data_IF_821345444493
#
_entry.id   IF_821345444493
#
_cell.length_a   1.000
_cell.length_b   1.000
_cell.length_c   1.000
_cell.angle_alpha   90.00
_cell.angle_beta   90.00
_cell.angle_gamma   90.00
#
_symmetry.space_group_name_H-M   'P 1'
#
loop_
_entity.id
_entity.type
_entity.pdbx_description
1 polymer ?
#
# COMPACT_ATOMS: atom_id res chain seq x y z
N UNK A 1 -20.67 12.78 -5.51
CA UNK A 1 -19.95 11.78 -5.00
C UNK A 1 -20.01 10.43 -5.78
N UNK A 2 -19.21 9.91 -6.54
CA UNK A 2 -19.28 8.40 -7.39
C UNK A 2 -18.97 7.46 -6.39
N UNK A 3 -19.52 6.34 -5.45
CA UNK A 3 -19.41 5.49 -5.11
C UNK A 3 -18.67 4.08 -6.11
N UNK A 4 -17.50 3.64 -6.46
CA UNK A 4 -17.05 2.56 -7.48
C UNK A 4 -16.64 1.12 -6.32
N UNK A 5 -17.63 0.42 -6.34
CA UNK A 5 -16.82 -0.76 -5.26
C UNK A 5 -15.99 -1.47 -6.31
N UNK A 6 -14.28 -1.42 -5.81
CA UNK A 6 -12.98 -1.97 -6.45
C UNK A 6 -13.07 -2.97 -6.21
N UNK A 7 -13.47 -3.84 -7.58
CA UNK A 7 -13.68 -5.38 -8.01
C UNK A 7 -15.27 -5.37 -7.80
N UNK A 8 -16.04 -5.17 -8.94
CA UNK A 8 -17.25 -4.35 -9.32
C UNK A 8 -18.34 -5.77 -8.95
N UNK A 9 -17.51 -7.23 -8.70
CA UNK A 9 -18.25 -8.82 -8.24
C UNK A 9 -18.55 -8.50 -6.83
N UNK A 10 -17.24 -7.95 -6.21
CA UNK A 10 -17.30 -8.30 -4.86
C UNK A 10 -18.63 -7.11 -4.08
N UNK A 11 -19.17 -6.43 -5.04
CA UNK A 11 -20.37 -5.62 -4.83
C UNK A 11 -21.60 -6.35 -4.70
N UNK A 12 -21.37 -7.02 -6.03
CA UNK A 12 -22.78 -7.69 -6.35
C UNK A 12 -23.06 -8.82 -5.68
N UNK A 13 -21.92 -9.75 -4.71
CA UNK A 13 -21.92 -10.76 -4.47
C UNK A 13 -22.24 -10.38 -2.92
N UNK A 14 -21.98 -9.08 -2.54
CA UNK A 14 -22.16 -8.95 -0.51
C UNK A 14 -23.89 -8.48 -0.83
N UNK A 15 -24.04 -7.72 -1.42
CA UNK A 15 -25.38 -6.99 -1.96
C UNK A 15 -26.41 -8.51 -2.31
N UNK A 16 -26.38 -9.11 -3.09
CA UNK A 16 -27.53 -10.58 -3.42
C UNK A 16 -27.03 -11.60 -2.83
N UNK A 17 -26.09 -12.01 -2.02
CA UNK A 17 -25.84 -13.62 -2.22
C UNK A 17 -26.18 -13.79 -0.81
N UNK A 18 -27.00 -14.37 0.34
CA UNK A 18 -27.43 -14.41 0.73
C UNK A 18 -26.42 -15.50 1.94
N UNK A 19 -26.02 -14.98 3.22
CA UNK A 19 -24.47 -15.80 3.57
C UNK A 19 -25.05 -17.57 3.52
N UNK A 20 -25.95 -17.95 3.67
CA UNK A 20 -26.57 -19.45 3.35
C UNK A 20 -25.63 -19.96 1.96
N UNK A 21 -25.87 -19.03 0.75
CA UNK A 21 -25.18 -19.99 -0.27
C UNK A 21 -23.54 -19.95 -0.19
N UNK A 22 -22.88 -18.66 0.33
CA UNK A 22 -21.51 -18.66 0.92
C UNK A 22 -21.13 -19.86 1.73
N UNK A 23 -22.02 -20.43 2.55
CA UNK A 23 -21.84 -21.49 3.97
C UNK A 23 -21.85 -22.94 2.68
N UNK A 24 -23.31 -22.69 1.90
CA UNK A 24 -23.02 -23.96 0.91
C UNK A 24 -21.92 -24.01 0.17
N UNK A 25 -21.57 -22.76 -0.87
CA UNK A 25 -20.51 -23.18 -1.68
C UNK A 25 -18.88 -23.59 -0.65
N UNK A 26 -19.00 -23.07 0.63
CA UNK A 26 -18.33 -23.83 1.61
C UNK A 26 -17.68 -25.73 1.84
N UNK A 27 -19.48 -25.35 2.20
CA UNK A 27 -19.23 -27.38 2.18
C UNK A 27 -19.21 -27.71 0.76
N UNK A 28 -19.79 -27.62 -0.49
CA UNK A 28 -19.64 -28.25 -1.62
C UNK A 28 -18.52 -28.42 -1.82
N UNK A 29 -17.35 -26.94 -1.61
CA UNK A 29 -15.67 -27.14 -2.08
C UNK A 29 -15.07 -27.89 -1.49
N UNK A 30 -15.81 -28.43 -0.31
CA UNK A 30 -14.81 -29.73 1.03
C UNK A 30 -15.00 -30.97 0.36
N UNK A 31 -16.05 -31.30 -0.31
CA UNK A 31 -15.95 -32.37 -0.84
C UNK A 31 -15.56 -32.74 -2.18
N UNK A 32 -15.50 -31.46 -3.28
CA UNK A 32 -14.69 -32.10 -3.94
C UNK A 32 -13.01 -31.72 -4.27
N UNK A 33 -12.53 -32.68 -4.58
CA UNK A 33 -11.14 -32.53 -4.67
C UNK A 33 -10.48 -31.52 -5.39
N UNK A 34 -9.38 -30.39 -4.71
CA UNK A 34 -8.65 -29.44 -5.07
C UNK A 34 -8.71 -29.03 -6.62
N UNK A 35 -8.68 -30.31 -7.48
CA UNK A 35 -8.39 -30.33 -9.11
C UNK A 35 -9.67 -29.91 -9.87
N UNK A 36 -10.59 -29.95 -9.37
CA UNK A 36 -11.82 -29.33 -9.97
C UNK A 36 -11.61 -27.84 -10.25
N UNK A 37 -11.44 -27.40 -11.34
CA UNK A 37 -11.15 -25.86 -11.37
C UNK A 37 -12.38 -25.19 -10.96
N UNK A 38 -13.09 -24.37 -9.70
CA UNK A 38 -13.75 -23.60 -9.48
C UNK A 38 -13.60 -22.49 -10.63
N UNK A 39 -14.62 -21.88 -11.15
CA UNK A 39 -14.36 -20.49 -11.82
C UNK A 39 -13.64 -19.87 -10.73
N UNK A 40 -12.83 -19.20 -11.18
CA UNK A 40 -11.78 -17.80 -10.43
C UNK A 40 -12.94 -17.32 -9.45
N UNK A 41 -14.17 -16.57 -9.44
CA UNK A 41 -15.09 -16.06 -8.71
C UNK A 41 -14.96 -17.00 -7.96
N UNK A 42 -15.49 -18.07 -7.25
CA UNK A 42 -15.47 -19.06 -6.42
C UNK A 42 -14.61 -19.56 -5.53
N UNK A 43 -12.69 -19.45 -6.00
CA UNK A 43 -11.97 -18.99 -4.86
C UNK A 43 -11.59 -17.58 -4.54
N UNK A 44 -12.26 -16.58 -4.85
CA UNK A 44 -12.60 -15.47 -3.99
C UNK A 44 -13.37 -15.09 -2.73
N UNK A 45 -14.14 -16.32 -3.28
CA UNK A 45 -15.32 -16.24 -2.12
C UNK A 45 -15.39 -17.12 -0.71
N UNK A 46 -14.62 -18.33 -1.10
CA UNK A 46 -13.81 -19.30 0.06
C UNK A 46 -12.25 -18.84 0.77
N UNK A 47 -12.01 -17.45 0.36
CA UNK A 47 -10.97 -16.65 0.91
C UNK A 47 -10.66 -16.05 2.07
N UNK A 48 -10.09 -16.96 3.33
CA UNK A 48 -10.08 -16.47 4.57
C UNK A 48 -10.31 -14.88 4.24
N UNK A 49 -11.11 -14.08 5.27
CA UNK A 49 -11.61 -12.81 5.89
C UNK A 49 -10.02 -12.53 6.66
N UNK A 50 -9.27 -11.30 6.55
CA UNK A 50 -8.74 -10.78 7.56
C UNK A 50 -8.81 -10.91 9.00
N UNK A 51 -10.26 -11.49 9.16
CA UNK A 51 -10.76 -11.86 10.76
C UNK A 51 -9.87 -13.32 11.22
N UNK A 52 -9.36 -14.04 10.21
CA UNK A 52 -8.69 -15.15 10.24
C UNK A 52 -7.44 -15.43 11.52
N UNK A 53 -7.20 -14.71 11.25
CA UNK A 53 -5.64 -13.45 12.16
C UNK A 53 -5.99 -13.34 13.62
N UNK A 54 -7.34 -12.41 13.08
CA UNK A 54 -7.82 -12.03 14.92
C UNK A 54 -8.46 -12.83 15.78
N UNK A 55 -8.89 -13.96 14.91
CA UNK A 55 -9.61 -15.31 15.91
C UNK A 55 -8.79 -16.15 16.63
N UNK A 56 -7.84 -16.17 15.40
CA UNK A 56 -6.06 -17.52 16.23
C UNK A 56 -5.65 -15.89 17.59
N UNK A 57 -5.39 -14.81 16.99
CA UNK A 57 -4.91 -14.30 18.02
C UNK A 57 -5.61 -13.93 19.33
N UNK A 58 -6.54 -14.22 19.09
CA UNK A 58 -8.01 -14.03 20.81
C UNK A 58 -7.63 -15.24 21.22
N UNK A 59 -7.46 -17.07 20.64
CA UNK A 59 -6.79 -17.90 20.89
C UNK A 59 -6.10 -18.31 22.00
N UNK A 60 -4.97 -16.80 21.99
CA UNK A 60 -3.29 -17.03 22.68
C UNK A 60 -3.74 -15.81 23.84
N UNK A 61 -4.35 -15.88 25.23
CA UNK A 61 -4.42 -14.51 25.42
C UNK A 61 -3.18 -14.58 26.18
N UNK A 62 -2.37 -13.60 26.42
CA UNK A 62 -1.18 -12.94 26.85
C UNK A 62 -0.47 -13.18 25.48
N UNK A 63 -0.08 -13.40 24.40
CA UNK A 63 0.92 -13.41 23.23
C UNK A 63 1.30 -11.72 22.82
N UNK A 64 2.03 -11.39 22.68
CA UNK A 64 2.67 -10.48 22.62
C UNK A 64 2.99 -9.94 21.06
N UNK A 65 2.16 -8.95 20.21
CA UNK A 65 2.51 -9.08 18.85
C UNK A 65 3.74 -8.28 18.69
N UNK A 66 3.88 -8.45 17.67
CA UNK A 66 5.64 -7.35 16.72
C UNK A 66 5.32 -6.60 16.57
N UNK A 67 6.26 -5.42 17.10
CA UNK A 67 5.92 -3.85 16.71
C UNK A 67 6.22 -3.29 15.35
N UNK A 68 5.47 -2.94 14.52
CA UNK A 68 4.90 -2.18 13.59
C UNK A 68 5.28 -1.26 13.41
N UNK A 69 6.25 -0.18 11.96
CA UNK A 69 5.87 1.32 11.29
C UNK A 69 4.87 1.33 10.93
N UNK A 70 4.30 2.54 10.60
CA UNK A 70 3.81 2.62 9.62
C UNK A 70 4.15 3.94 8.73
N UNK A 71 4.52 3.89 7.56
CA UNK A 71 4.74 4.66 6.35
C UNK A 71 3.86 5.11 5.37
N UNK A 72 3.56 6.04 5.62
CA UNK A 72 2.37 7.03 4.64
C UNK A 72 3.32 8.23 3.62
N UNK A 73 3.42 7.44 1.97
CA UNK A 73 3.67 8.26 1.04
C UNK A 73 2.31 9.56 0.67
N UNK A 74 2.87 10.71 1.36
CA UNK A 74 1.98 11.72 1.21
C UNK A 74 2.55 12.62 -0.26
N UNK A 75 1.24 12.89 -0.96
CA UNK A 75 0.94 14.28 -1.27
C UNK A 75 -0.14 15.48 -1.14
N UNK A 76 0.43 16.72 -1.10
CA UNK A 76 -0.31 17.84 -0.39
C UNK A 76 -2.12 17.87 -0.58
N UNK A 77 -2.18 17.17 -1.99
CA UNK A 77 -3.69 17.25 -2.54
C UNK A 77 -4.42 16.42 -1.66
N UNK A 78 -4.23 15.21 -0.82
CA UNK A 78 -4.64 14.67 0.08
C UNK A 78 -4.90 14.91 1.65
N UNK A 79 -4.23 16.28 1.84
CA UNK A 79 -4.21 16.75 3.10
C UNK A 79 -5.20 16.92 4.00
N UNK A 80 -6.75 16.73 3.59
CA UNK A 80 -7.88 16.69 3.94
C UNK A 80 -7.93 15.58 4.56
N UNK A 81 -7.56 14.05 4.07
CA UNK A 81 -7.74 13.17 4.66
C UNK A 81 -6.42 12.61 5.47
N UNK A 82 -5.35 13.18 5.68
CA UNK A 82 -3.86 12.77 6.58
C UNK A 82 -4.59 12.33 7.81
N UNK A 83 -5.23 13.19 8.46
CA UNK A 83 -5.76 13.54 9.95
C UNK A 83 -6.51 12.48 9.54
N UNK A 84 -6.97 11.84 9.06
CA UNK A 84 -8.29 10.95 9.40
C UNK A 84 -7.73 9.37 8.86
N UNK A 85 -7.08 9.25 7.87
CA UNK A 85 -5.68 7.99 7.77
C UNK A 85 -4.84 7.79 9.36
N UNK A 86 -4.59 8.39 9.46
CA UNK A 86 -3.40 8.56 10.58
C UNK A 86 -4.04 7.80 11.89
N UNK A 87 -5.52 8.33 12.10
CA UNK A 87 -6.25 8.28 12.91
C UNK A 87 -7.22 6.79 13.23
N UNK A 88 -7.28 6.81 12.31
CA UNK A 88 -8.11 5.31 11.43
C UNK A 88 -7.23 3.94 11.41
N UNK A 89 -6.19 4.38 11.14
CA UNK A 89 -4.76 3.43 11.19
C UNK A 89 -4.11 3.18 12.32
N UNK A 90 -4.20 4.20 13.16
CA UNK A 90 -3.44 3.70 14.04
C UNK A 90 -4.44 3.40 15.66
N UNK A 91 -5.66 3.66 15.14
CA UNK A 91 -6.75 3.24 16.25
C UNK A 91 -7.21 2.01 15.91
N UNK A 92 -6.97 1.51 14.88
CA UNK A 92 -7.61 0.09 14.35
C UNK A 92 -6.23 -1.19 14.35
N UNK A 93 -5.18 -0.83 14.16
CA UNK A 93 -4.07 -1.43 14.18
C UNK A 93 -4.21 -2.25 15.80
N UNK A 94 -3.67 -3.98 15.72
CA UNK A 94 -3.52 -4.20 16.84
C UNK A 94 -2.39 -4.29 17.24
N UNK A 95 -1.51 -5.06 16.22
CA UNK A 95 0.19 -4.68 16.98
C UNK A 95 0.61 -3.33 17.61
N UNK A 96 1.04 -3.43 18.24
CA UNK A 96 2.24 -2.13 18.62
C UNK A 96 2.75 -1.25 17.38
N UNK A 97 2.48 0.50 17.83
CA UNK A 97 3.06 1.18 16.66
C UNK A 97 4.34 1.29 17.25
N UNK A 98 5.48 1.64 16.22
CA UNK A 98 6.94 2.18 16.61
C UNK A 98 6.82 3.39 16.17
N UNK A 99 7.46 3.67 14.85
CA UNK A 99 7.29 4.85 13.56
C UNK A 99 6.28 5.13 13.17
N UNK A 100 5.88 6.43 13.41
CA UNK A 100 5.01 6.84 12.05
C UNK A 100 5.56 7.65 10.81
N UNK A 101 6.18 6.93 9.33
CA UNK A 101 6.62 8.12 8.70
C UNK A 101 6.02 8.54 7.35
N UNK A 102 5.65 10.03 7.92
CA UNK A 102 5.28 10.38 6.17
C UNK A 102 6.36 10.91 5.15
N UNK A 103 6.05 10.48 4.25
CA UNK A 103 7.29 10.84 3.42
C UNK A 103 6.74 11.90 1.97
N UNK A 104 6.78 13.23 2.26
CA UNK A 104 6.23 14.17 1.42
C UNK A 104 7.33 14.96 0.25
N UNK A 105 7.02 15.77 -0.40
CA UNK A 105 8.05 17.07 -1.01
C UNK A 105 8.03 18.03 -0.69
N UNK A 106 9.31 18.47 -0.53
CA UNK A 106 9.94 19.91 0.08
C UNK A 106 8.93 21.06 0.91
N UNK A 107 7.40 20.97 -0.52
CA UNK A 107 6.76 22.31 -0.01
C UNK A 107 5.44 21.48 0.84
N UNK A 108 5.15 20.02 0.48
CA UNK A 108 4.57 19.51 1.43
C UNK A 108 4.63 19.38 3.07
N UNK A 109 5.84 19.30 3.35
CA UNK A 109 6.57 19.58 4.90
C UNK A 109 5.88 20.21 5.90
N UNK A 110 5.71 21.76 5.70
CA UNK A 110 5.57 22.64 6.59
C UNK A 110 3.67 22.63 6.41
N UNK A 111 3.28 22.11 5.10
CA UNK A 111 1.80 21.76 5.19
C UNK A 111 1.29 20.44 5.91
N UNK A 112 2.19 19.71 6.39
CA UNK A 112 1.63 18.43 7.22
C UNK A 112 2.31 18.31 8.69
N UNK A 113 3.37 19.01 9.17
CA UNK A 113 3.40 19.56 10.00
C UNK A 113 2.69 20.72 10.96
N UNK A 114 1.76 21.69 9.83
CA UNK A 114 0.59 22.50 10.56
C UNK A 114 -0.38 21.59 10.40
N UNK A 115 -0.78 20.27 9.86
CA UNK A 115 -2.12 19.66 10.20
C UNK A 115 -1.71 18.65 11.12
N UNK A 116 -0.18 18.06 11.08
CA UNK A 116 0.03 17.41 12.69
C UNK A 116 0.04 18.17 13.60
N UNK A 117 0.19 19.74 13.58
CA UNK A 117 0.16 20.08 14.88
C UNK A 117 -1.32 19.93 15.84
N UNK A 118 -2.15 20.24 14.76
CA UNK A 118 -3.50 20.08 15.02
C UNK A 118 -4.09 18.62 15.70
N UNK A 119 -3.57 17.31 15.34
CA UNK A 119 -4.02 16.36 15.55
C UNK A 119 -3.05 15.72 16.41
N UNK A 120 -1.50 16.12 16.72
CA UNK A 120 -0.87 16.08 18.43
C UNK A 120 -1.49 16.70 19.29
N UNK A 121 -2.36 18.03 18.82
CA UNK A 121 -3.00 18.28 20.31
C UNK A 121 -4.16 17.18 20.82
N UNK A 122 -4.54 15.83 20.36
CA UNK A 122 -5.28 14.96 20.91
C UNK A 122 -4.16 14.36 21.58
N UNK A 123 -4.73 13.81 22.45
CA UNK A 123 -3.91 13.19 23.70
C UNK A 123 -3.70 11.91 23.26
N UNK A 124 -4.33 11.54 22.06
CA UNK A 124 -4.20 9.67 21.73
C UNK A 124 -3.25 9.93 20.80
N UNK A 125 -2.87 10.42 19.88
CA UNK A 125 -1.86 10.90 18.93
C UNK A 125 -0.21 11.05 19.75
N UNK A 126 -0.13 11.87 20.84
CA UNK A 126 0.82 12.30 21.32
C UNK A 126 1.76 10.99 21.94
N UNK A 127 1.14 9.58 21.81
CA UNK A 127 1.81 8.52 21.94
C UNK A 127 3.06 8.11 21.36
N UNK A 128 2.43 8.64 19.71
CA UNK A 128 2.65 8.03 18.42
C UNK A 128 4.13 8.80 18.75
N UNK A 129 5.46 8.13 17.89
CA UNK A 129 6.55 9.10 17.37
C UNK A 129 6.80 9.12 15.65
N UNK A 130 6.37 10.67 15.20
CA UNK A 130 5.89 11.22 14.00
C UNK A 130 7.38 11.62 13.51
N UNK A 131 7.70 10.95 12.47
CA UNK A 131 8.73 11.65 11.70
C UNK A 131 7.59 11.99 9.98
N UNK A 132 8.45 13.54 9.93
CA UNK A 132 7.91 14.21 8.20
C UNK A 132 8.88 14.24 7.83
N UNK A 133 9.41 13.46 6.77
CA UNK A 133 10.82 13.58 5.71
C UNK A 133 9.88 13.80 4.42
N UNK A 134 11.31 14.78 3.73
CA UNK A 134 11.14 15.15 2.48
C UNK A 134 11.15 13.55 1.54
N UNK A 135 10.98 13.37 0.25
CA UNK A 135 11.15 12.72 -0.58
C UNK A 135 12.68 12.49 -1.18
N UNK A 136 13.68 13.81 -1.02
CA UNK A 136 14.98 14.35 -1.47
C UNK A 136 15.82 13.82 -0.25
N UNK A 137 15.28 14.04 1.09
CA UNK A 137 16.47 13.22 2.02
C UNK A 137 16.20 11.74 2.22
N UNK A 138 14.98 11.13 2.10
CA UNK A 138 14.44 9.69 1.93
C UNK A 138 15.34 8.97 0.97
N UNK A 139 15.21 9.42 -0.61
CA UNK A 139 15.22 8.48 -1.46
C UNK A 139 16.69 9.18 -2.16
N UNK A 140 17.54 7.91 -2.53
CA UNK A 140 18.88 7.92 -3.57
C UNK A 140 18.51 9.64 -4.78
N UNK A 141 19.29 10.14 -4.88
CA UNK A 141 19.21 11.41 -6.00
C UNK A 141 19.19 10.70 -6.97
N UNK A 142 19.76 9.40 -6.99
CA UNK A 142 19.83 8.86 -8.46
C UNK A 142 18.55 7.95 -9.14
N UNK A 143 17.80 7.46 -7.99
CA UNK A 143 16.57 7.12 -7.89
C UNK A 143 15.51 8.16 -8.27
N UNK A 144 15.25 9.30 -7.86
CA UNK A 144 14.76 10.53 -7.86
C UNK A 144 14.67 11.39 -9.22
N UNK A 145 15.83 11.39 -9.75
CA UNK A 145 16.20 11.26 -11.17
C UNK A 145 15.63 10.70 -12.03
N UNK A 146 16.03 8.89 -12.33
CA UNK A 146 15.52 8.42 -12.87
C UNK A 146 13.47 8.54 -12.80
N UNK A 147 12.83 8.74 -11.69
CA UNK A 147 11.29 9.55 -11.57
C UNK A 147 11.12 10.17 -12.36
N UNK A 148 11.76 11.53 -12.57
CA UNK A 148 11.78 12.39 -12.80
C UNK A 148 11.80 12.58 -14.80
N UNK A 149 13.18 11.60 -14.69
CA UNK A 149 13.45 11.59 -16.27
C UNK A 149 12.34 11.06 -17.28
N UNK A 150 11.34 10.66 -16.62
CA UNK A 150 10.03 10.13 -17.01
C UNK A 150 8.82 11.27 -17.25
N UNK A 151 8.78 12.12 -16.90
CA UNK A 151 8.55 13.48 -17.06
C UNK A 151 6.94 13.14 -16.62
N UNK A 152 5.71 13.17 -16.81
CA UNK A 152 4.28 13.32 -16.40
C UNK A 152 4.33 11.54 -15.55
N UNK A 153 3.62 11.72 -14.52
CA UNK A 153 3.74 10.29 -13.46
C UNK A 153 4.77 9.97 -12.68
N UNK A 154 5.63 10.59 -12.68
CA UNK A 154 7.16 11.00 -11.78
C UNK A 154 6.66 10.67 -10.25
N UNK A 155 5.26 11.33 -10.54
CA UNK A 155 4.72 11.15 -8.67
C UNK A 155 4.47 9.64 -8.02
N UNK A 156 3.80 8.82 -9.00
CA UNK A 156 4.18 7.92 -8.84
C UNK A 156 4.85 6.78 -8.60
N UNK A 157 6.30 7.33 -9.57
CA UNK A 157 7.01 6.19 -9.80
C UNK A 157 7.75 6.41 -8.29
N UNK A 158 8.01 7.81 -7.74
CA UNK A 158 8.45 8.04 -6.82
C UNK A 158 7.62 7.45 -5.44
N UNK A 159 6.36 7.35 -5.34
CA UNK A 159 5.70 6.82 -4.73
C UNK A 159 6.15 4.90 -4.05
N UNK A 160 6.07 4.57 -5.59
CA UNK A 160 6.78 3.08 -5.40
C UNK A 160 8.16 3.12 -4.94
N UNK A 161 9.18 4.15 -5.69
CA UNK A 161 10.31 4.02 -5.04
C UNK A 161 10.44 3.69 -3.40
N UNK A 162 9.64 4.98 -2.95
CA UNK A 162 9.54 5.41 -1.83
C UNK A 162 9.37 4.00 -1.06
N UNK A 163 8.54 2.79 -1.33
CA UNK A 163 7.93 1.81 -0.57
C UNK A 163 9.07 0.55 -0.41
N UNK A 164 9.74 0.64 -1.53
CA UNK A 164 10.73 -0.39 -1.26
C UNK A 164 12.07 0.32 -0.48
N UNK A 165 12.30 1.39 -1.39
CA UNK A 165 13.40 1.98 0.01
C UNK A 165 12.86 2.00 1.34
N UNK A 166 11.84 2.16 2.00
CA UNK A 166 12.00 2.20 3.29
C UNK A 166 12.65 0.55 3.81
N UNK A 167 12.46 -0.55 3.03
CA UNK A 167 12.96 -1.49 3.54
C UNK A 167 14.39 -1.73 3.82
N UNK A 168 15.32 -0.50 2.79
CA UNK A 168 16.44 -0.74 2.57
C UNK A 168 16.98 0.21 3.64
N UNK A 169 15.70 1.54 4.29
CA UNK A 169 16.61 2.45 5.10
C UNK A 169 15.90 1.94 6.29
N UNK A 170 15.19 0.83 6.75
CA UNK A 170 14.50 0.34 8.25
C UNK A 170 13.98 -0.93 7.86
N UNK A 171 15.24 -1.93 7.82
CA UNK A 171 15.37 -3.31 7.80
C UNK A 171 14.94 -4.21 8.93
N UNK A 172 14.94 -3.06 10.17
CA UNK A 172 14.39 -4.17 11.49
C UNK A 172 12.53 -4.13 11.51
N UNK A 173 12.16 -3.02 11.64
CA UNK A 173 10.81 -3.45 11.96
C UNK A 173 9.92 -3.93 10.81
N UNK A 174 8.53 -4.71 10.60
CA UNK A 174 7.64 -4.65 9.48
C UNK A 174 6.86 -3.01 9.44
N UNK A 175 6.74 -2.75 8.15
CA UNK A 175 5.97 -1.56 8.02
C UNK A 175 4.74 -1.98 7.57
N UNK A 176 3.79 -1.39 7.74
CA UNK A 176 2.42 -0.88 7.02
C UNK A 176 2.15 0.39 6.13
N UNK A 177 2.18 -0.10 4.75
CA UNK A 177 2.53 1.29 3.89
C UNK A 177 1.22 1.44 3.54
N UNK A 178 0.74 2.76 3.67
CA UNK A 178 -0.25 3.16 3.38
C UNK A 178 -1.03 4.20 2.63
N UNK A 179 -1.70 4.18 1.30
CA UNK A 179 -2.24 5.87 1.21
C UNK A 179 -3.01 6.23 2.17
N UNK A 180 -2.28 7.87 1.83
CA UNK A 180 -2.49 8.94 1.99
C UNK A 180 -4.13 8.86 1.95
N UNK A 181 -5.47 8.46 1.24
CA UNK A 181 -6.75 8.76 1.15
C UNK A 181 -7.38 7.53 1.15
N UNK A 182 -6.78 6.69 2.20
CA UNK A 182 -7.31 5.57 2.72
C UNK A 182 -7.55 5.55 4.37
N UNK A 183 -8.66 4.56 4.87
CA UNK A 183 -8.99 4.69 6.14
C UNK A 183 -9.42 3.24 6.10
N UNK A 184 -8.68 2.96 7.48
CA UNK A 184 -8.89 1.20 7.62
C UNK A 184 -10.00 1.21 8.89
N UNK A 185 -11.35 1.01 8.71
CA UNK A 185 -12.63 0.60 9.29
C UNK A 185 -12.50 -0.36 10.47
N UNK A 186 -11.69 -1.42 9.92
CA UNK A 186 -12.13 -2.82 11.27
C UNK A 186 -10.70 -2.94 12.14
N UNK A 187 -10.87 -3.44 13.20
CA UNK A 187 -8.83 -3.73 13.74
C UNK A 187 -8.57 -5.23 12.45
N UNK A 188 -7.22 -4.52 12.99
CA UNK A 188 -6.24 -5.40 12.02
C UNK A 188 -5.36 -5.98 12.66
N UNK A 189 -5.10 -6.96 12.81
CA UNK A 189 -4.00 -7.68 13.39
C UNK A 189 -2.69 -8.02 11.77
N UNK A 190 -1.85 -6.83 11.63
CA UNK A 190 -1.01 -7.45 11.03
C UNK A 190 -0.17 -8.24 10.51
N UNK A 191 0.41 -8.44 11.15
CA UNK A 191 1.53 -9.99 11.96
C UNK A 191 1.40 -10.36 13.23
N UNK A 192 1.44 -11.49 12.86
CA UNK A 192 0.79 -12.30 14.29
C UNK A 192 2.51 -12.78 14.72
N UNK A 193 2.25 -13.63 16.28
CA UNK A 193 3.21 -13.97 16.80
C UNK A 193 4.14 -15.16 16.42
N UNK A 194 3.92 -15.32 15.03
CA UNK A 194 4.60 -16.58 14.46
C UNK A 194 4.61 -15.96 12.61
N UNK A 195 4.56 -14.80 13.17
CA UNK A 195 5.25 -13.96 11.58
C UNK A 195 4.56 -13.89 10.64
N UNK A 196 3.03 -14.35 10.53
CA UNK A 196 2.41 -14.79 9.25
C UNK A 196 1.71 -13.15 9.41
N UNK A 197 1.50 -12.82 7.96
CA UNK A 197 1.35 -11.78 7.70
C UNK A 197 -0.11 -11.91 6.93
N UNK A 198 -1.23 -10.90 6.71
CA UNK A 198 -1.90 -10.81 5.78
C UNK A 198 -1.70 -10.09 4.17
N UNK A 199 -2.03 -10.83 3.23
CA UNK A 199 -1.83 -9.86 1.98
C UNK A 199 -2.56 -9.57 1.23
N UNK A 200 -3.52 -9.05 0.39
CA UNK A 200 -5.15 -8.30 0.29
C UNK A 200 -5.17 -8.98 -1.29
N UNK A 201 -5.84 -9.94 -1.65
CA UNK A 201 -6.42 -9.79 -3.12
C UNK A 201 -7.33 -9.28 -3.36
N UNK A 202 -7.50 -8.66 -4.59
CA UNK A 202 -8.69 -8.36 -5.48
C UNK A 202 -8.71 -8.65 -6.37
N UNK A 203 -9.77 -8.94 -7.24
CA UNK A 203 -10.47 -9.22 -8.50
C UNK A 203 -10.32 -8.90 -9.37
N UNK A 204 -8.68 -8.71 -9.91
CA UNK A 204 -8.03 -7.76 -11.23
C UNK A 204 -7.13 -8.54 -11.74
N UNK A 205 -7.53 -8.64 -13.01
CA UNK A 205 -6.52 -9.37 -14.23
C UNK A 205 -5.51 -8.23 -14.50
N UNK A 206 -4.84 -8.67 -13.17
CA UNK A 206 -3.43 -7.40 -13.63
C UNK A 206 -2.19 -7.79 -14.59
N UNK A 207 -2.41 -7.31 -15.56
CA UNK A 207 -1.24 -7.82 -16.62
C UNK A 207 0.51 -7.17 -15.94
N UNK A 208 0.22 -6.44 -15.18
CA UNK A 208 1.80 -5.56 -14.71
C UNK A 208 2.78 -6.49 -14.63
N UNK A 209 2.33 -8.01 -13.78
CA UNK A 209 2.93 -8.94 -13.16
C UNK A 209 4.01 -9.78 -14.45
N UNK A 210 2.87 -9.83 -15.57
CA UNK A 210 3.20 -10.54 -16.68
C UNK A 210 4.44 -9.75 -17.28
N UNK A 211 4.27 -8.03 -17.46
CA UNK A 211 5.46 -7.32 -18.08
C UNK A 211 6.41 -7.41 -17.47
N UNK A 212 6.16 -7.30 -16.08
CA UNK A 212 7.37 -7.81 -15.19
C UNK A 212 8.29 -9.02 -15.29
N UNK A 213 7.32 -10.22 -15.68
CA UNK A 213 8.27 -11.53 -16.01
C UNK A 213 8.48 -11.33 -17.35
N UNK A 214 8.17 -11.08 -18.45
CA UNK A 214 8.93 -10.43 -19.35
C UNK A 214 10.55 -9.90 -19.97
N UNK A 215 10.10 -9.30 -18.33
CA UNK A 215 11.81 -8.84 -18.54
C UNK A 215 12.80 -9.59 -17.68
N UNK A 216 12.26 -9.61 -16.05
CA UNK A 216 12.94 -10.41 -15.17
C UNK A 216 12.29 -11.63 -15.24
N UNK A 217 12.63 -12.38 -16.15
CA UNK A 217 11.94 -13.79 -15.91
C UNK A 217 12.06 -14.77 -14.62
N UNK A 218 11.08 -15.70 -13.64
CA UNK A 218 11.47 -16.32 -13.02
C UNK A 218 11.27 -15.94 -11.38
N UNK A 219 11.90 -14.41 -11.49
CA UNK A 219 11.41 -13.44 -10.20
C UNK A 219 10.55 -13.36 -9.18
N UNK A 220 9.49 -13.06 -10.03
CA UNK A 220 8.07 -13.30 -9.17
C UNK A 220 7.01 -14.51 -9.30
N UNK A 221 6.51 -15.16 -8.28
CA UNK A 221 5.44 -15.92 -8.53
C UNK A 221 4.76 -15.16 -9.51
N UNK A 222 3.93 -16.02 -10.26
CA UNK A 222 2.53 -15.03 -11.43
C UNK A 222 1.66 -16.31 -10.87
N UNK A 223 0.61 -15.25 -9.95
CA UNK A 223 -1.02 -15.55 -9.55
C UNK A 223 -1.60 -15.32 -10.92
N UNK A 224 -1.55 -16.00 -12.09
CA UNK A 224 -2.22 -15.15 -13.04
C UNK A 224 -4.08 -14.88 -13.06
N UNK A 225 -4.70 -15.47 -11.56
CA UNK A 225 -5.99 -15.27 -10.58
C UNK A 225 -6.15 -14.26 -10.37
N UNK A 226 -5.29 -13.67 -9.69
CA UNK A 226 -5.16 -12.54 -8.38
C UNK A 226 -4.25 -11.31 -8.75
N UNK A 227 -4.92 -10.29 -8.22
CA UNK A 227 -4.51 -8.63 -8.76
C UNK A 227 -4.05 -8.31 -6.51
N UNK A 228 -2.78 -7.93 -6.50
CA UNK A 228 -2.73 -7.93 -5.03
C UNK A 228 -2.59 -6.27 -4.50
N UNK A 229 -2.94 -5.50 -5.68
CA UNK A 229 -3.26 -3.68 -5.69
C UNK A 229 -3.97 -3.85 -4.93
N UNK A 230 -3.88 -3.16 -3.74
CA UNK A 230 -4.46 -2.83 -2.55
C UNK A 230 -3.89 -1.11 -2.15
N UNK A 231 -4.71 -0.39 -1.21
CA UNK A 231 -4.19 0.83 -0.87
C UNK A 231 -3.17 1.02 0.37
N UNK A 232 -2.91 -0.73 1.08
CA UNK A 232 -2.19 -0.61 2.23
C UNK A 232 -1.80 -2.06 2.31
N UNK A 233 -0.74 -2.06 2.49
CA UNK A 233 0.08 -3.68 2.74
C UNK A 233 1.33 -3.94 3.87
N UNK A 234 0.97 -4.59 4.98
CA UNK A 234 2.19 -4.79 5.55
C UNK A 234 3.41 -5.35 4.54
N UNK A 235 4.57 -4.75 4.71
CA UNK A 235 5.89 -5.23 4.22
C UNK A 235 6.92 -5.55 5.21
N UNK A 236 7.29 -6.45 5.00
CA UNK A 236 8.29 -7.37 5.84
C UNK A 236 9.71 -6.70 4.79
N UNK A 237 10.94 -6.44 5.59
CA UNK A 237 11.85 -5.43 5.14
C UNK A 237 12.49 -6.78 4.15
N UNK A 238 13.18 -7.90 4.74
CA UNK A 238 14.01 -8.79 4.18
C UNK A 238 13.02 -9.74 2.92
N UNK A 239 11.60 -9.82 2.53
CA UNK A 239 11.15 -9.90 1.77
C UNK A 239 11.73 -8.84 0.79
N UNK A 240 11.68 -7.77 0.70
CA UNK A 240 11.98 -6.76 0.04
C UNK A 240 13.70 -6.77 -0.44
N UNK A 241 14.23 -6.85 0.52
CA UNK A 241 15.94 -6.90 0.29
C UNK A 241 15.72 -8.26 -1.18
N UNK A 242 15.70 -9.63 -0.46
CA UNK A 242 15.68 -10.89 -1.06
C UNK A 242 15.19 -10.27 -2.71
N UNK A 243 13.80 -10.10 -2.86
CA UNK A 243 13.57 -9.56 -4.22
C UNK A 243 14.77 -8.55 -5.34
N UNK A 244 14.89 -7.58 -4.33
CA UNK A 244 15.90 -6.61 -4.95
C UNK A 244 17.14 -7.38 -5.16
N UNK A 245 17.62 -7.97 -4.27
CA UNK A 245 19.11 -8.79 -4.58
C UNK A 245 18.36 -9.72 -5.67
N UNK A 246 17.17 -10.64 -5.78
CA UNK A 246 17.10 -11.23 -7.23
C UNK A 246 17.01 -10.57 -8.63
N UNK A 247 16.37 -9.27 -8.41
CA UNK A 247 16.65 -8.10 -9.63
C UNK A 247 18.32 -8.31 -9.94
N UNK A 248 19.48 -8.16 -8.99
CA UNK A 248 20.75 -7.68 -9.09
C UNK A 248 21.15 -8.47 -10.03
N UNK A 249 20.76 -10.02 -9.15
CA UNK A 249 21.39 -11.27 -9.75
C UNK A 249 21.20 -11.24 -10.95
N UNK A 250 20.10 -10.93 -11.88
CA UNK A 250 19.51 -11.19 -12.96
C UNK A 250 20.36 -10.25 -14.18
N UNK A 251 20.19 -11.88 -14.86
CA UNK A 251 21.01 -11.58 -16.48
C UNK A 251 20.80 -9.48 -16.86
N UNK A 252 19.98 -9.24 -16.98
CA UNK A 252 19.29 -8.21 -17.34
C UNK A 252 20.09 -6.76 -16.39
N UNK A 253 19.94 -7.11 -15.43
CA UNK A 253 20.74 -6.11 -14.52
C UNK A 253 22.16 -6.22 -14.46
N UNK A 254 22.61 -7.30 -15.00
CA UNK A 254 24.18 -7.62 -15.07
C UNK A 254 24.76 -6.84 -16.95
N UNK A 255 23.71 -7.30 -17.23
CA UNK A 255 23.66 -6.22 -19.03
C UNK A 255 23.26 -4.85 -18.67
N UNK A 256 23.17 -4.35 -18.18
CA UNK A 256 22.46 -2.83 -17.79
C UNK A 256 23.56 -1.98 -16.82
N UNK A 257 24.71 -2.86 -16.04
CA UNK A 257 25.00 -2.10 -15.30
C UNK A 257 26.53 -2.16 -15.93
N UNK A 258 27.60 -0.87 -15.82
CA UNK A 258 28.88 -0.93 -15.69
C UNK A 258 29.49 -1.68 -14.90
N UNK A 259 30.71 -2.05 -15.30
CA UNK A 259 32.27 -2.83 -14.42
C UNK A 259 32.02 -2.65 -12.85
N UNK A 260 32.32 -0.86 -13.05
CA UNK A 260 32.30 -0.12 -11.80
C UNK A 260 31.12 -0.38 -10.86
N UNK A 261 29.62 -0.27 -11.44
CA UNK A 261 28.63 -0.79 -10.73
C UNK A 261 28.10 -2.08 -10.08
N UNK A 262 29.07 -3.07 -10.74
CA UNK A 262 28.88 -4.16 -10.10
C UNK A 262 30.27 -4.40 -9.07
N UNK A 263 31.16 -3.69 -9.59
CA UNK A 263 32.27 -3.99 -8.48
C UNK A 263 31.97 -3.22 -6.75
N UNK A 264 31.00 -2.56 -7.23
CA UNK A 264 29.92 -1.84 -5.94
C UNK A 264 29.87 -2.79 -4.35
N UNK A 265 30.99 -2.16 -3.04
CA UNK A 265 31.12 -2.87 -1.98
C UNK A 265 29.74 -2.21 -1.12
N UNK A 266 28.93 -1.26 -1.29
CA UNK A 266 28.26 -0.80 -0.65
C UNK A 266 26.93 -1.13 -0.63
N UNK A 267 26.33 -1.53 0.31
CA UNK A 267 24.56 -2.89 -0.23
C UNK A 267 23.49 -1.32 -0.70
N UNK A 268 23.31 -0.30 -0.08
CA UNK A 268 22.75 0.75 -0.21
C UNK A 268 22.99 1.43 -2.26
N UNK A 269 24.11 1.66 -2.31
CA UNK A 269 24.59 2.23 -3.70
C UNK A 269 23.87 1.22 -4.93
N UNK A 270 24.64 -0.53 -4.37
CA UNK A 270 23.47 -1.05 -5.30
C UNK A 270 22.48 -1.19 -5.67
N UNK A 271 21.57 -1.50 -4.39
CA UNK A 271 19.90 -1.48 -4.24
C UNK A 271 19.26 -0.36 -4.54
N UNK A 272 19.87 1.24 -5.00
CA UNK A 272 19.68 2.56 -5.47
C UNK A 272 19.70 1.66 -7.03
N UNK A 273 20.76 1.05 -7.63
CA UNK A 273 20.65 1.21 -8.87
C UNK A 273 20.19 -0.07 -9.11
N UNK A 274 19.59 -0.51 -9.06
CA UNK A 274 18.49 -1.77 -8.79
C UNK A 274 17.32 -1.49 -8.73
N UNK A 275 17.10 0.29 -8.40
CA UNK A 275 15.17 0.35 -8.62
C UNK A 275 15.97 1.28 -9.72
N UNK A 276 16.99 2.29 -9.80
CA UNK A 276 16.51 2.69 -10.95
C UNK A 276 16.48 2.01 -12.34
N UNK A 277 16.97 0.82 -12.07
CA UNK A 277 16.68 -0.28 -13.54
C UNK A 277 15.28 -0.55 -13.49
N UNK A 278 14.74 -0.59 -12.41
CA UNK A 278 13.15 -1.06 -12.11
C UNK A 278 12.24 0.04 -13.00
N UNK A 279 12.47 1.45 -12.43
CA UNK A 279 11.97 2.35 -12.87
C UNK A 279 12.48 2.73 -14.67
N UNK A 280 13.41 2.50 -15.08
CA UNK A 280 13.10 2.27 -16.29
C UNK A 280 12.66 1.39 -17.18
N UNK A 281 12.60 -0.08 -16.61
CA UNK A 281 12.68 -0.82 -17.78
C UNK A 281 11.10 -1.18 -17.45
N UNK A 282 10.50 -1.22 -16.06
CA UNK A 282 9.05 -1.37 -15.80
C UNK A 282 8.37 0.01 -16.29
N UNK A 283 8.76 1.32 -15.57
CA UNK A 283 7.79 2.17 -15.86
C UNK A 283 6.93 2.21 -15.14
N UNK A 284 5.60 2.58 -16.05
CA UNK A 284 3.82 2.75 -15.24
C UNK A 284 3.41 1.47 -14.75
N UNK A 285 4.39 0.12 -15.01
CA UNK A 285 4.08 -0.72 -14.46
C UNK A 285 4.58 -1.72 -13.56
N UNK A 286 5.46 -0.67 -13.08
CA UNK A 286 6.20 -0.82 -11.51
C UNK A 286 4.94 -0.54 -10.66
N UNK A 287 4.70 -1.93 -9.83
CA UNK A 287 3.74 -1.82 -8.93
C UNK A 287 3.92 -2.20 -7.50
N UNK A 288 4.08 -1.65 -6.41
CA UNK A 288 4.87 -1.59 -5.08
C UNK A 288 3.88 -2.91 -4.68
N UNK A 289 2.88 -2.99 -4.43
CA UNK A 289 1.94 -3.48 -3.95
C UNK A 289 2.06 -4.98 -4.61
N UNK A 290 1.75 -5.38 -5.72
CA UNK A 290 1.48 -6.40 -6.38
C UNK A 290 2.93 -7.19 -6.55
N UNK A 291 3.99 -6.12 -6.61
CA UNK A 291 5.71 -6.96 -6.70
C UNK A 291 5.70 -7.29 -5.64
N UNK A 292 5.47 -6.69 -4.31
CA UNK A 292 5.55 -7.36 -3.00
C UNK A 292 5.05 -8.41 -2.65
N UNK A 293 3.57 -8.55 -3.05
CA UNK A 293 2.50 -9.56 -2.96
C UNK A 293 3.15 -10.74 -3.45
N UNK A 294 3.28 -11.21 -4.67
CA UNK A 294 4.20 -12.26 -5.12
C UNK A 294 5.80 -12.44 -4.64
N UNK A 295 6.36 -11.15 -4.73
CA UNK A 295 7.25 -11.62 -3.47
C UNK A 295 7.57 -12.73 -2.23
N UNK A 296 6.78 -12.18 -1.77
CA UNK A 296 6.42 -12.26 -0.61
C UNK A 296 5.61 -14.17 -0.48
N UNK A 297 4.82 -14.36 -1.56
CA UNK A 297 3.98 -15.46 -2.04
C UNK A 297 5.18 -16.73 -2.41
N UNK A 298 6.36 -16.18 -2.58
CA UNK A 298 7.41 -16.85 -2.82
C UNK A 298 8.42 -17.40 -2.28
N UNK A 299 8.74 -15.91 -1.30
CA UNK A 299 9.75 -16.03 -0.52
C UNK A 299 9.53 -17.01 0.89
N UNK A 300 8.29 -16.88 1.07
CA UNK A 300 7.48 -17.05 2.85
C UNK A 300 6.05 -17.06 2.31
N UNK A 301 5.98 -18.54 1.46
CA UNK A 301 4.82 -18.92 1.50
C UNK A 301 4.20 -19.54 2.61
N UNK A 302 4.51 -20.35 3.72
CA UNK A 302 3.94 -20.69 4.47
C UNK A 302 3.47 -19.57 5.71
N UNK A 303 4.00 -18.27 5.62
CA UNK A 303 3.81 -16.85 6.81
C UNK A 303 3.15 -16.08 5.80
N UNK A 304 2.75 -16.19 4.43
CA UNK A 304 1.93 -15.09 3.87
C UNK A 304 0.04 -15.88 3.72
N UNK A 305 -0.40 -14.62 3.98
CA UNK A 305 -1.72 -15.74 4.18
C UNK A 305 -2.43 -14.27 3.07
N UNK A 306 -2.88 -15.04 1.87
CA UNK A 306 -4.13 -14.39 1.35
C UNK A 306 -5.23 -13.88 1.45
N UNK A 307 -6.04 -12.88 1.59
CA UNK A 307 -7.10 -12.82 2.19
C UNK A 307 -7.92 -11.52 1.10
N UNK A 308 -9.63 -11.67 1.46
CA UNK A 308 -9.62 -11.02 0.63
C UNK A 308 -9.80 -9.63 1.17
N UNK A 309 -9.41 -8.50 -0.10
CA UNK A 309 -9.56 -7.41 0.36
C UNK A 309 -11.26 -6.69 -0.02
N UNK A 310 -11.53 -5.87 1.23
CA UNK A 310 -12.57 -5.81 1.19
C UNK A 310 -13.20 -4.24 1.11
N UNK A 311 -12.63 -3.20 0.28
CA UNK A 311 -12.69 -2.10 0.05
C UNK A 311 -13.68 -1.49 -0.56
N UNK A 312 -14.09 -0.22 -0.20
CA UNK A 312 -15.14 0.84 -0.76
C UNK A 312 -14.46 1.93 -1.75
N UNK A 313 -14.04 2.05 -2.41
CA UNK A 313 -13.93 2.80 -2.90
C UNK A 313 -14.80 4.11 -3.51
N UNK A 314 -14.20 5.58 -3.03
CA UNK A 314 -15.24 6.82 -3.42
C UNK A 314 -14.38 7.61 -4.22
N UNK A 315 -15.11 7.85 -5.05
CA UNK A 315 -14.74 9.31 -5.95
C UNK A 315 -15.27 10.65 -4.89
N UNK A 316 -14.29 11.52 -4.78
CA UNK A 316 -14.28 12.64 -3.82
C UNK A 316 -14.07 13.64 -5.14
N UNK A 317 -15.67 14.44 -5.04
CA UNK A 317 -15.47 15.35 -6.20
C UNK A 317 -15.20 17.04 -5.56
N UNK A 318 -15.76 17.10 -4.26
CA UNK A 318 -16.21 17.96 -3.82
C UNK A 318 -15.58 18.01 -2.36
N UNK A 319 -15.34 18.97 -1.66
CA UNK A 319 -15.51 18.89 -0.01
C UNK A 319 -16.02 18.05 0.67
N UNK A 320 -16.07 16.69 1.43
CA UNK A 320 -16.85 16.08 1.96
C UNK A 320 -16.66 16.49 3.45
N UNK A 321 -17.94 17.82 4.08
CA UNK A 321 -17.76 18.37 5.57
C UNK A 321 -17.64 16.81 6.38
N UNK A 322 -16.96 16.65 7.84
CA UNK A 322 -16.71 16.03 8.30
C UNK A 322 -18.00 14.88 9.31
N UNK A 323 -18.93 15.70 9.28
CA UNK A 323 -20.40 15.49 9.74
C UNK A 323 -20.77 14.11 8.89
N UNK A 324 -20.98 14.79 7.50
CA UNK A 324 -21.28 13.63 6.10
C UNK A 324 -20.26 12.47 6.37
N UNK A 325 -18.61 12.59 6.10
CA UNK A 325 -18.09 11.49 6.27
C UNK A 325 -18.52 10.32 7.74
N UNK A 326 -18.60 11.47 8.65
CA UNK A 326 -18.32 10.53 10.40
C UNK A 326 -19.17 9.28 9.80
N UNK A 327 -20.71 9.78 9.32
CA UNK A 327 -22.31 9.78 9.19
C UNK A 327 -22.03 8.12 7.93
N UNK A 328 -21.17 8.17 7.57
CA UNK A 328 -20.97 7.39 6.21
C UNK A 328 -19.94 6.61 6.07
N UNK A 329 -18.94 6.83 7.37
CA UNK A 329 -17.89 5.63 7.51
C UNK A 329 -18.91 5.10 8.41
N UNK A 330 -19.65 5.51 9.75
CA UNK A 330 -20.27 4.17 10.67
C UNK A 330 -21.29 3.39 9.88
N UNK A 331 -22.28 4.09 8.92
CA UNK A 331 -23.00 2.83 8.28
C UNK A 331 -22.22 1.70 7.46
N UNK A 332 -20.89 2.07 7.10
CA UNK A 332 -19.49 1.44 6.13
C UNK A 332 -18.97 0.49 6.70
N UNK A 333 -18.70 0.79 8.56
CA UNK A 333 -17.41 0.21 9.01
C UNK A 333 -17.71 -1.62 9.35
N UNK A 334 -18.78 -2.19 9.32
CA UNK A 334 -19.20 -3.49 9.41
C UNK A 334 -19.26 -4.01 8.06
N UNK A 335 -19.24 -3.17 7.27
CA UNK A 335 -19.46 -4.06 5.66
C UNK A 335 -18.08 -4.30 5.22
N UNK A 336 -17.05 -2.92 5.39
CA UNK A 336 -15.94 -2.74 4.48
C UNK A 336 -14.95 -2.91 5.63
N UNK A 337 -13.13 -3.58 5.02
CA UNK A 337 -11.95 -3.44 5.57
C UNK A 337 -11.67 -1.71 5.27
N UNK A 338 -12.14 -1.28 4.87
CA UNK A 338 -11.43 0.05 4.24
C UNK A 338 -11.79 0.89 3.19
N UNK A 339 -12.04 2.02 3.54
CA UNK A 339 -12.75 2.89 2.49
C UNK A 339 -11.07 3.91 2.20
N UNK A 340 -11.29 3.76 0.51
CA UNK A 340 -10.57 4.85 -0.44
C UNK A 340 -11.01 6.04 -1.09
N UNK A 341 -10.46 7.01 -0.77
CA UNK A 341 -11.21 8.41 -1.41
C UNK A 341 -9.91 8.79 -2.11
N UNK A 342 -10.55 8.25 -3.35
CA UNK A 342 -9.72 9.22 -4.37
C UNK A 342 -9.88 10.76 -5.00
N UNK A 343 -9.71 11.36 -4.57
CA UNK A 343 -9.79 12.50 -5.63
C UNK A 343 -9.14 12.56 -7.58
N UNK A 344 -9.91 12.42 -8.13
CA UNK A 344 -9.34 11.61 -9.66
C UNK A 344 -9.54 12.96 -10.20
N UNK A 345 -10.41 14.02 -9.82
CA UNK A 345 -10.60 15.45 -10.64
C UNK A 345 -9.35 15.83 -11.58
N UNK A 346 -8.53 16.05 -9.99
CA UNK A 346 -7.21 16.19 -10.89
C UNK A 346 -5.78 15.93 -11.38
N UNK A 347 -5.68 14.76 -11.31
CA UNK A 347 -4.69 13.83 -11.70
C UNK A 347 -3.81 13.80 -12.83
N UNK A 348 -4.72 13.33 -14.31
CA UNK A 348 -3.87 13.23 -15.18
C UNK A 348 -3.43 14.05 -16.24
N UNK A 349 -4.08 15.75 -15.74
CA UNK A 349 -3.57 17.10 -16.37
C UNK A 349 -2.08 17.89 -15.80
N UNK A 350 -1.35 16.94 -15.20
CA UNK A 350 0.03 17.66 -15.13
C UNK A 350 0.63 18.35 -13.66
N UNK A 351 1.21 17.80 -13.45
CA UNK A 351 2.36 18.48 -12.01
C UNK A 351 2.03 19.60 -12.05
N UNK A 352 2.44 20.47 -13.31
CA UNK A 352 2.41 21.86 -13.60
C UNK A 352 1.16 22.46 -12.98
N UNK A 353 -0.13 22.08 -13.24
CA UNK A 353 -1.27 22.87 -12.67
C UNK A 353 -1.72 23.11 -11.05
N UNK A 354 -1.05 21.14 -9.93
CA UNK A 354 -1.23 21.58 -9.21
C UNK A 354 -0.75 22.38 -8.30
N UNK A 355 0.99 22.35 -8.94
CA UNK A 355 2.35 23.38 -8.35
C UNK A 355 1.19 24.78 -8.45
N UNK A 356 0.78 25.25 -9.60
CA UNK A 356 0.10 26.68 -9.92
C UNK A 356 -0.93 26.86 -8.67
N UNK A 357 -1.83 25.66 -8.44
CA UNK A 357 -2.78 25.99 -7.63
C UNK A 357 -2.32 26.16 -6.17
N UNK A 358 -1.38 25.54 -5.64
CA UNK A 358 -0.73 25.30 -4.53
C UNK A 358 0.03 26.72 -4.10
N UNK A 359 1.10 26.66 -5.15
CA UNK A 359 1.45 28.56 -5.36
C UNK A 359 0.62 29.27 -5.48
N UNK A 360 -0.50 29.60 -5.61
CA UNK A 360 -1.38 30.80 -6.26
C UNK A 360 -2.45 30.57 -4.73
N UNK A 361 -2.26 29.41 -4.00
CA UNK A 361 -3.39 29.18 -2.34
C UNK A 361 -2.26 30.14 -1.63
N UNK A 362 -1.16 29.82 -1.67
CA UNK A 362 0.20 30.16 -0.86
C UNK A 362 0.32 31.93 -0.69
N UNK A 363 0.42 32.23 -1.90
CA UNK A 363 0.22 33.81 -2.79
C UNK A 363 -1.20 34.66 -1.93
N UNK A 364 -2.16 34.03 -2.07
CA UNK A 364 -3.42 34.53 -1.71
C UNK A 364 -3.44 34.68 -0.33
N UNK A 365 -2.66 33.73 0.34
CA UNK A 365 -2.88 34.11 2.28
C UNK A 365 -1.25 35.17 3.23
N UNK A 366 -0.30 35.11 1.95
CA UNK A 366 0.47 36.00 2.06
C UNK A 366 -0.48 38.03 1.83
N UNK A 367 -0.80 37.72 1.25
CA UNK A 367 -1.64 39.03 0.80
C UNK A 367 -2.53 39.17 0.97
N UNK A 368 -3.00 38.66 2.29
CA UNK A 368 -4.46 39.03 3.19
C UNK A 368 -3.64 39.06 4.76
N UNK A 369 -2.55 39.22 4.62
CA UNK A 369 -1.62 39.31 6.18
C UNK A 369 -1.45 40.77 6.07
#
# INVERSE_FOLDING_TARGET
MRIYPTGTLQYVLKTDIPNIIINVVRIFTSFFPKQFLLPLKMKLLIMPSHRALLTNARNYPGCTFPEIDILIPFHPKDIALLSSCLTYVTRNSINPIGVVRVITTNLGIPIVEKELGNLLSDMRMQKFHIEVISERDFLPSTVLEACHSLGEGSGWLIKQSIFFWNSVKNPKNSTVVIDADTLILQKVLWIDSENRSNIFANFHENDLSDFFNEIFPNILRVEKDFGFVSHFVLVKPHVVLEFLLQVERSQVFRESQSEVTLAENNLEIRLASVLELLIQKCMFNFCDFDFYAKAALKIEPESTLICKWSNLAIEVQDKIDEFTLQNFLRKTQDSFLSVSMHTFSLTFSGSARTQEIIESKLKSKEESK
#
